data_IF_430284408939
#
_entry.id   IF_430284408939
#
_cell.length_a   1.000
_cell.length_b   1.000
_cell.length_c   1.000
_cell.angle_alpha   90.00
_cell.angle_beta   90.00
_cell.angle_gamma   90.00
#
_symmetry.space_group_name_H-M   'P 1'
#
loop_
_entity.id
_entity.type
_entity.pdbx_description
1 polymer ?
#
# COMPACT_ATOMS: atom_id res chain seq x y z
N UNK A 1 9.62 -64.29 -10.70
CA UNK A 1 8.50 -64.66 -9.71
C UNK A 1 8.89 -63.86 -8.39
N UNK A 2 8.50 -62.67 -7.99
CA UNK A 2 8.72 -62.79 -6.51
C UNK A 2 7.20 -61.14 -6.10
N UNK A 3 6.79 -62.21 -5.84
CA UNK A 3 5.59 -61.24 -5.01
C UNK A 3 5.40 -60.91 -4.01
N UNK A 4 5.86 -59.77 -4.16
CA UNK A 4 5.68 -58.52 -3.06
C UNK A 4 4.46 -58.25 -2.80
N UNK A 5 3.67 -59.00 -1.63
CA UNK A 5 2.48 -58.73 -0.90
C UNK A 5 2.62 -57.99 0.06
N UNK A 6 2.50 -56.10 -0.58
CA UNK A 6 2.30 -55.72 0.76
C UNK A 6 0.66 -55.19 0.68
N UNK A 7 0.10 -55.75 1.55
CA UNK A 7 -0.86 -55.23 2.81
C UNK A 7 -1.83 -54.19 1.42
N UNK A 8 -2.99 -55.18 1.41
CA UNK A 8 -4.43 -55.07 1.85
C UNK A 8 -4.71 -55.01 2.56
N UNK A 9 -4.82 -53.55 3.30
CA UNK A 9 -5.45 -53.24 4.65
C UNK A 9 -6.94 -52.90 4.10
N UNK A 10 -8.02 -54.00 4.99
CA UNK A 10 -9.29 -53.33 4.65
C UNK A 10 -10.08 -52.67 5.22
N UNK A 11 -10.04 -51.95 5.12
CA UNK A 11 -10.76 -50.30 5.55
C UNK A 11 -11.62 -49.80 5.96
N UNK A 12 -12.66 -50.61 6.92
CA UNK A 12 -13.77 -50.01 7.30
C UNK A 12 -14.58 -48.97 7.00
N UNK A 13 -14.75 -48.31 6.35
CA UNK A 13 -15.29 -46.88 5.87
C UNK A 13 -15.84 -46.89 4.50
N UNK A 14 -17.06 -47.18 4.62
CA UNK A 14 -17.70 -47.36 3.31
C UNK A 14 -17.60 -46.81 2.11
N UNK A 15 -17.58 -47.67 1.11
CA UNK A 15 -17.42 -46.91 -0.58
C UNK A 15 -16.92 -45.99 -1.06
N UNK A 16 -15.75 -45.46 -0.46
CA UNK A 16 -15.39 -44.17 -0.89
C UNK A 16 -13.80 -44.51 -1.27
N UNK A 17 -13.73 -44.58 -2.90
CA UNK A 17 -12.56 -44.97 -3.73
C UNK A 17 -11.45 -44.17 -3.18
N UNK A 18 -10.26 -44.08 -2.47
CA UNK A 18 -8.99 -43.86 -1.55
C UNK A 18 -8.65 -43.33 -3.34
N UNK A 19 -7.64 -42.31 -3.17
CA UNK A 19 -6.71 -41.86 -4.41
C UNK A 19 -5.64 -42.78 -4.64
N UNK A 20 -5.07 -43.28 -5.51
CA UNK A 20 -4.24 -44.69 -6.03
C UNK A 20 -3.10 -43.52 -5.98
N UNK A 21 -1.85 -44.99 -6.33
CA UNK A 21 -0.67 -44.93 -5.89
C UNK A 21 0.35 -43.57 -7.17
N UNK A 22 -0.59 -43.99 -7.75
CA UNK A 22 -0.25 -43.43 -9.71
C UNK A 22 -0.57 -42.03 -9.07
N UNK A 23 -1.91 -41.44 -9.00
CA UNK A 23 -2.50 -40.22 -9.41
C UNK A 23 -1.25 -39.47 -7.79
N UNK A 24 -0.81 -40.33 -6.65
CA UNK A 24 -0.01 -39.40 -5.54
C UNK A 24 1.16 -39.14 -6.68
N UNK A 25 1.77 -40.16 -7.36
CA UNK A 25 2.81 -39.87 -7.59
C UNK A 25 2.97 -39.07 -8.84
N UNK A 26 2.11 -38.67 -9.35
CA UNK A 26 1.58 -37.67 -10.68
C UNK A 26 1.43 -36.31 -9.90
N UNK A 27 1.29 -36.25 -8.50
CA UNK A 27 0.98 -35.12 -8.02
C UNK A 27 2.38 -34.37 -7.77
N UNK A 28 2.99 -35.51 -7.07
CA UNK A 28 4.46 -35.35 -6.79
C UNK A 28 5.23 -34.84 -7.41
N UNK A 29 4.89 -35.63 -8.98
CA UNK A 29 5.85 -34.92 -9.60
C UNK A 29 5.50 -33.70 -10.82
N UNK A 30 4.31 -33.00 -10.30
CA UNK A 30 3.83 -31.80 -11.32
C UNK A 30 3.15 -32.13 -12.51
N UNK A 31 2.66 -33.35 -12.61
CA UNK A 31 2.38 -34.39 -13.92
C UNK A 31 0.87 -34.00 -14.12
N UNK A 32 0.32 -33.90 -13.27
CA UNK A 32 -1.28 -34.08 -12.72
C UNK A 32 -1.47 -32.24 -13.28
N UNK A 33 -2.85 -32.42 -14.47
CA UNK A 33 -3.23 -31.13 -14.94
C UNK A 33 -4.19 -30.15 -13.94
N UNK A 34 -4.19 -29.03 -14.03
CA UNK A 34 -5.18 -27.88 -12.64
C UNK A 34 -6.17 -28.40 -12.23
N UNK A 35 -6.93 -29.19 -13.39
CA UNK A 35 -8.51 -29.53 -13.10
C UNK A 35 -8.57 -30.90 -11.64
N UNK A 36 -7.91 -31.54 -12.72
CA UNK A 36 -7.82 -33.07 -11.48
C UNK A 36 -7.06 -32.78 -10.56
N UNK A 37 -5.69 -31.65 -10.19
CA UNK A 37 -5.29 -31.15 -8.97
C UNK A 37 -5.97 -30.58 -7.88
N UNK A 38 -7.18 -29.78 -8.41
CA UNK A 38 -8.21 -29.64 -7.61
C UNK A 38 -8.90 -30.76 -6.75
N UNK A 39 -9.65 -31.64 -7.75
CA UNK A 39 -10.50 -32.98 -7.35
C UNK A 39 -10.16 -33.56 -6.26
N UNK A 40 -8.16 -34.34 -6.84
CA UNK A 40 -7.30 -34.68 -5.68
C UNK A 40 -7.31 -33.68 -4.59
N UNK A 41 -6.89 -32.99 -4.29
CA UNK A 41 -7.12 -31.81 -2.78
C UNK A 41 -8.39 -31.71 -2.16
N UNK A 42 -9.17 -31.39 -2.88
CA UNK A 42 -10.64 -31.94 -2.39
C UNK A 42 -11.02 -33.32 -1.71
N UNK A 43 -10.64 -34.43 -2.69
CA UNK A 43 -10.54 -35.82 -1.86
C UNK A 43 -9.79 -35.84 -0.30
N UNK A 44 -8.51 -35.49 -0.47
CA UNK A 44 -7.39 -35.26 0.45
C UNK A 44 -8.21 -34.51 1.81
N UNK A 45 -9.23 -33.30 1.37
CA UNK A 45 -9.33 -32.79 2.14
C UNK A 45 -10.82 -33.06 3.35
N UNK A 46 -11.68 -34.36 2.40
CA UNK A 46 -12.70 -35.13 2.82
C UNK A 46 -12.22 -36.73 3.30
N UNK A 47 -10.87 -36.84 3.65
CA UNK A 47 -10.35 -38.23 3.53
C UNK A 47 -9.46 -37.82 4.94
N UNK A 48 -9.45 -38.41 5.55
CA UNK A 48 -8.55 -38.66 6.40
C UNK A 48 -7.37 -39.29 6.08
N UNK A 49 -7.45 -40.71 6.07
CA UNK A 49 -6.20 -41.88 5.07
C UNK A 49 -5.85 -41.11 4.32
N UNK A 50 -6.38 -40.04 3.29
CA UNK A 50 -5.91 -39.78 2.10
C UNK A 50 -4.66 -38.90 2.73
N UNK A 51 -4.87 -37.71 3.97
CA UNK A 51 -4.42 -36.40 3.87
C UNK A 51 -3.63 -37.58 4.59
N UNK A 52 -3.33 -38.58 5.40
CA UNK A 52 -2.29 -39.15 6.35
C UNK A 52 -1.26 -39.79 5.36
N UNK A 53 -1.82 -40.50 4.53
CA UNK A 53 -0.64 -41.17 3.13
C UNK A 53 -0.04 -39.85 2.48
N UNK A 54 -0.84 -38.62 1.80
CA UNK A 54 0.00 -37.81 1.31
C UNK A 54 1.13 -37.52 2.21
N UNK A 55 0.92 -36.54 3.75
CA UNK A 55 1.68 -36.23 4.72
C UNK A 55 3.22 -37.16 4.82
N UNK A 56 2.37 -38.95 4.84
CA UNK A 56 4.14 -39.64 4.67
C UNK A 56 4.70 -39.72 3.46
N UNK A 57 4.38 -39.77 2.73
CA UNK A 57 4.75 -39.60 0.85
C UNK A 57 5.79 -38.34 1.09
N UNK A 58 5.26 -37.52 2.04
CA UNK A 58 6.48 -35.96 2.24
C UNK A 58 7.70 -35.87 2.81
N UNK A 59 7.30 -36.64 3.76
CA UNK A 59 8.64 -36.78 5.31
C UNK A 59 9.31 -37.79 4.62
N UNK A 60 8.64 -38.61 3.17
CA UNK A 60 10.01 -39.58 2.75
C UNK A 60 11.18 -39.20 2.13
N UNK A 61 10.96 -37.69 1.13
CA UNK A 61 11.59 -36.57 0.74
C UNK A 61 12.05 -35.46 1.49
N UNK A 62 12.54 -36.06 2.15
CA UNK A 62 13.44 -34.45 3.39
C UNK A 62 14.89 -34.35 2.59
N UNK A 63 14.97 -33.60 1.85
CA UNK A 63 16.20 -32.83 1.39
C UNK A 63 16.71 -32.38 2.51
N UNK A 64 17.89 -32.20 2.79
CA UNK A 64 18.75 -31.10 3.75
C UNK A 64 18.86 -29.84 2.44
N UNK A 65 18.23 -29.08 3.40
CA UNK A 65 18.50 -27.02 3.39
C UNK A 65 19.59 -27.02 3.04
N UNK A 66 19.87 -26.11 1.80
CA UNK A 66 21.10 -25.72 1.51
C UNK A 66 21.34 -24.52 2.64
N UNK A 67 22.71 -24.54 3.20
CA UNK A 67 23.55 -24.20 3.93
C UNK A 67 22.83 -22.39 4.00
N UNK A 68 22.84 -21.97 3.17
CA UNK A 68 22.25 -20.18 2.53
C UNK A 68 20.59 -20.11 2.47
N UNK A 69 19.94 -20.98 3.20
CA UNK A 69 18.37 -21.15 2.66
C UNK A 69 17.91 -20.21 3.71
N UNK A 70 18.14 -19.86 5.00
CA UNK A 70 17.82 -19.51 6.59
C UNK A 70 18.18 -17.99 5.85
N UNK A 71 18.89 -17.61 5.94
CA UNK A 71 19.70 -16.31 5.72
C UNK A 71 19.10 -15.13 4.54
N UNK A 72 18.79 -16.42 3.38
CA UNK A 72 18.38 -15.35 2.33
C UNK A 72 16.32 -15.28 2.49
N UNK A 73 16.07 -16.52 2.95
CA UNK A 73 14.71 -15.89 3.44
C UNK A 73 14.55 -15.04 4.47
N UNK A 74 15.44 -14.82 5.69
CA UNK A 74 15.50 -13.97 6.51
C UNK A 74 15.94 -12.38 5.79
N UNK A 75 16.68 -12.55 4.73
CA UNK A 75 17.35 -11.25 4.31
C UNK A 75 16.05 -10.64 3.16
N UNK A 76 15.60 -11.40 2.41
CA UNK A 76 14.32 -11.78 1.49
C UNK A 76 13.28 -10.83 2.39
N UNK A 77 12.33 -11.33 3.58
CA UNK A 77 11.16 -10.80 4.30
C UNK A 77 11.68 -9.62 5.36
N UNK A 78 12.97 -9.32 5.51
CA UNK A 78 13.65 -8.15 5.89
C UNK A 78 13.97 -7.01 4.75
N UNK A 79 13.81 -7.50 3.50
CA UNK A 79 14.18 -6.90 2.28
C UNK A 79 12.90 -5.33 2.35
N UNK A 80 13.10 -4.60 2.69
CA UNK A 80 12.12 -3.22 2.44
C UNK A 80 11.26 -2.92 1.53
N UNK A 81 11.58 -3.76 0.35
CA UNK A 81 10.60 -3.16 -0.94
C UNK A 81 9.18 -4.07 -0.68
N UNK A 82 9.51 -5.56 -0.30
CA UNK A 82 7.93 -6.04 -0.19
C UNK A 82 7.28 -5.60 1.04
N UNK A 83 7.76 -4.72 1.78
CA UNK A 83 6.67 -3.85 2.80
C UNK A 83 6.11 -2.76 2.40
N UNK A 84 7.22 -1.93 1.71
CA UNK A 84 7.26 -0.62 1.09
C UNK A 84 5.72 -0.96 -0.39
N UNK A 85 5.71 -1.96 -1.26
CA UNK A 85 4.99 -2.04 -1.84
C UNK A 85 3.83 -2.28 -1.25
N UNK A 86 3.59 -3.09 -0.32
CA UNK A 86 1.76 -3.28 0.32
C UNK A 86 1.67 -2.00 1.04
N UNK A 87 2.92 -1.21 1.89
CA UNK A 87 2.68 -0.30 2.85
C UNK A 87 2.32 1.38 1.59
N UNK A 88 2.78 1.09 0.24
CA UNK A 88 2.81 2.12 -0.81
C UNK A 88 1.29 1.77 -1.12
N UNK A 89 0.73 0.79 -1.59
CA UNK A 89 -0.70 0.34 -1.92
C UNK A 89 -1.24 0.72 -0.81
N UNK A 90 -1.35 0.60 0.46
CA UNK A 90 -2.58 0.93 1.32
C UNK A 90 -2.32 3.18 1.46
N UNK A 91 -1.11 3.09 1.65
CA UNK A 91 -0.57 4.58 1.69
C UNK A 91 -1.51 5.58 0.24
N UNK A 92 -1.44 4.83 -0.69
CA UNK A 92 -1.71 5.12 -2.56
C UNK A 92 -3.15 5.59 -1.87
N UNK A 93 -4.17 4.42 -1.14
CA UNK A 93 -5.48 4.48 -1.04
C UNK A 93 -6.14 5.35 -0.04
N UNK A 94 -5.24 5.41 1.36
CA UNK A 94 -5.87 6.67 1.78
C UNK A 94 -4.72 8.11 1.11
N UNK A 95 -3.98 8.17 0.59
CA UNK A 95 -3.41 9.32 0.11
C UNK A 95 -4.28 9.75 -1.18
N UNK A 96 -5.40 8.67 -1.74
CA UNK A 96 -6.77 9.29 -2.74
C UNK A 96 -7.75 9.79 -1.77
N UNK A 97 -7.96 9.61 -0.49
CA UNK A 97 -9.62 10.00 0.11
C UNK A 97 -8.96 11.17 -0.10
N UNK A 98 -7.54 11.56 1.25
CA UNK A 98 -7.25 12.50 1.51
C UNK A 98 -7.43 13.60 0.35
N UNK A 99 -6.56 13.56 -1.08
CA UNK A 99 -6.61 14.54 -2.01
C UNK A 99 -8.09 14.42 -2.01
N UNK A 100 -8.85 13.72 -2.16
CA UNK A 100 -10.10 14.16 -2.72
C UNK A 100 -10.89 14.61 -1.62
N UNK A 101 -10.77 14.98 -0.25
CA UNK A 101 -11.21 15.47 0.81
C UNK A 101 -10.45 17.09 0.79
N UNK A 102 -8.79 17.20 0.09
CA UNK A 102 -8.58 18.80 -0.12
C UNK A 102 -8.86 19.25 -1.55
N UNK A 103 -9.54 18.61 -2.11
CA UNK A 103 -9.97 19.03 -3.89
C UNK A 103 -11.66 19.63 -3.33
N UNK A 104 -12.38 19.16 -2.44
CA UNK A 104 -13.00 19.07 -1.72
C UNK A 104 -13.46 20.36 -0.97
N UNK A 105 -12.68 20.64 -0.43
CA UNK A 105 -12.00 21.49 0.98
C UNK A 105 -11.67 22.86 0.29
N UNK A 106 -10.70 22.56 -1.27
CA UNK A 106 -10.13 23.99 -1.64
C UNK A 106 -11.63 24.55 -2.55
N UNK A 107 -12.27 23.57 -3.12
CA UNK A 107 -13.23 24.22 -3.91
C UNK A 107 -14.04 24.72 -2.90
N UNK A 108 -14.55 24.61 -1.59
CA UNK A 108 -15.47 25.40 -0.83
C UNK A 108 -14.59 26.35 0.23
N UNK A 109 -13.60 26.71 0.36
CA UNK A 109 -12.69 27.55 0.71
C UNK A 109 -12.72 28.58 -0.80
N UNK A 110 -12.59 27.88 -1.54
CA UNK A 110 -12.47 29.19 -2.99
C UNK A 110 -14.03 29.81 -2.92
N UNK A 111 -15.01 29.42 -3.28
CA UNK A 111 -16.31 29.79 -2.57
C UNK A 111 -16.61 30.77 -1.52
N UNK A 112 -15.86 30.68 -0.77
CA UNK A 112 -16.10 31.25 0.66
C UNK A 112 -15.32 32.61 0.35
N UNK A 113 -14.17 32.51 -0.13
CA UNK A 113 -13.21 33.65 -0.26
C UNK A 113 -13.64 34.24 -1.59
N UNK A 114 -14.85 33.92 -2.99
CA UNK A 114 -15.17 34.52 -3.95
C UNK A 114 -16.63 35.65 -3.60
N UNK A 115 -17.05 34.46 -2.40
CA UNK A 115 -18.57 34.70 -1.62
C UNK A 115 -18.10 36.32 -0.67
N UNK A 116 -17.16 36.21 -0.04
CA UNK A 116 -16.45 37.26 0.85
C UNK A 116 -16.02 38.35 0.11
N UNK A 117 -15.25 37.94 -1.60
CA UNK A 117 -15.07 39.12 -2.19
C UNK A 117 -15.88 39.70 -2.87
N UNK A 118 -16.74 39.46 -3.44
CA UNK A 118 -17.80 39.65 -4.07
C UNK A 118 -18.91 40.72 -3.06
N UNK A 119 -19.27 40.20 -1.93
CA UNK A 119 -19.88 41.09 -0.49
C UNK A 119 -18.81 42.14 -0.10
N UNK A 120 -17.66 42.11 -0.33
CA UNK A 120 -17.02 43.67 -0.11
C UNK A 120 -16.95 44.74 -0.93
N UNK A 121 -17.37 43.77 -2.08
CA UNK A 121 -17.53 45.12 -3.41
C UNK A 121 -18.86 45.39 -3.32
N UNK A 122 -20.12 44.67 -2.79
CA UNK A 122 -21.28 45.18 -2.73
C UNK A 122 -21.49 46.74 -1.85
N UNK A 123 -21.41 47.68 -2.88
CA UNK A 123 -21.61 49.38 -2.72
C UNK A 123 -23.14 48.83 -2.93
N UNK A 124 -24.49 49.45 -1.75
CA UNK A 124 -25.84 49.19 -2.61
C UNK A 124 -25.93 49.96 -3.53
N UNK A 125 -26.88 49.50 -4.26
CA UNK A 125 -27.33 50.50 -5.50
C UNK A 125 -28.21 51.30 -5.12
N UNK A 126 -27.70 53.01 -5.16
CA UNK A 126 -28.35 54.14 -4.78
C UNK A 126 -29.09 54.62 -6.34
N UNK A 127 -30.39 53.97 -5.98
CA UNK A 127 -31.10 54.70 -7.21
C UNK A 127 -31.14 55.10 -8.35
N UNK A 128 -31.70 54.95 -9.39
CA UNK A 128 -31.56 54.48 -11.22
C UNK A 128 -31.71 55.82 -11.99
N UNK A 129 -31.11 56.89 -11.24
CA UNK A 129 -31.22 58.24 -12.31
C UNK A 129 -29.96 59.03 -11.87
N UNK A 130 -29.18 58.60 -12.66
CA UNK A 130 -28.06 60.03 -13.20
C UNK A 130 -27.06 59.37 -13.76
N UNK A 131 -26.70 60.15 -15.16
CA UNK A 131 -25.82 59.87 -16.45
C UNK A 131 -24.76 59.85 -16.39
N UNK A 132 -23.82 59.29 -16.60
CA UNK A 132 -22.69 59.40 -17.69
C UNK A 132 -21.66 60.12 -17.20
N UNK A 133 -20.78 60.19 -16.46
CA UNK A 133 -19.68 60.56 -16.81
C UNK A 133 -18.08 59.79 -16.27
N UNK A 134 -17.08 59.29 -17.49
CA UNK A 134 -15.94 58.86 -16.92
C UNK A 134 -14.89 59.15 -16.02
N UNK A 135 -14.84 58.07 -14.97
CA UNK A 135 -14.21 58.71 -13.83
C UNK A 135 -12.76 58.38 -14.43
N UNK A 136 -11.75 59.16 -14.25
CA UNK A 136 -10.58 59.86 -15.10
C UNK A 136 -10.06 58.89 -13.85
N UNK A 137 -8.59 57.49 -14.00
CA UNK A 137 -8.20 57.03 -12.31
C UNK A 137 -7.13 57.94 -12.11
N UNK A 138 -7.75 57.69 -10.68
CA UNK A 138 -6.63 58.56 -9.53
C UNK A 138 -6.29 57.50 -8.64
N UNK A 139 -5.01 57.55 -8.78
CA UNK A 139 -4.09 55.88 -8.21
C UNK A 139 -3.52 57.19 -6.85
N UNK A 140 -4.94 56.18 -5.90
CA UNK A 140 -4.28 56.58 -3.96
C UNK A 140 -3.58 55.59 -3.47
N UNK A 141 -2.37 55.28 -3.29
CA UNK A 141 -1.62 54.64 -2.50
C UNK A 141 -1.38 54.65 -1.13
N UNK A 142 -2.01 54.43 -0.39
CA UNK A 142 -2.47 54.42 0.83
C UNK A 142 -2.19 53.15 1.51
N UNK A 143 -1.29 52.96 2.32
CA UNK A 143 -0.20 52.26 3.34
C UNK A 143 -0.98 51.35 4.54
N UNK A 144 -1.15 50.16 3.85
CA UNK A 144 -1.90 49.28 4.26
C UNK A 144 -0.60 48.01 4.38
N UNK A 145 -0.43 47.21 5.36
CA UNK A 145 0.84 46.15 4.95
C UNK A 145 -0.09 45.31 3.53
N UNK A 146 0.50 45.34 2.74
CA UNK A 146 -0.03 44.69 1.48
C UNK A 146 -0.13 42.92 1.65
N UNK A 147 -1.03 42.79 1.54
CA UNK A 147 -1.35 41.30 1.33
C UNK A 147 -0.35 40.52 0.82
N UNK A 148 -0.06 41.12 -0.10
CA UNK A 148 1.72 40.52 -1.10
C UNK A 148 2.66 40.34 0.41
N UNK A 149 2.94 41.70 1.09
CA UNK A 149 3.74 41.07 2.23
C UNK A 149 4.03 40.61 3.32
N UNK A 150 2.47 40.15 4.02
CA UNK A 150 2.19 39.45 4.87
C UNK A 150 2.01 37.91 4.01
N UNK A 151 2.12 37.95 2.56
CA UNK A 151 1.96 36.45 2.18
C UNK A 151 4.07 35.81 1.93
N UNK A 152 4.83 37.06 1.87
CA UNK A 152 5.97 36.85 1.68
C UNK A 152 6.68 36.76 2.58
N UNK A 153 6.61 37.18 3.85
CA UNK A 153 6.88 37.30 5.13
C UNK A 153 6.57 35.71 5.90
N UNK A 154 5.49 34.99 5.34
CA UNK A 154 4.92 33.72 5.67
C UNK A 154 5.68 32.96 4.85
N UNK A 155 5.90 32.86 3.44
CA UNK A 155 7.15 31.89 2.87
C UNK A 155 8.36 32.04 3.86
N UNK A 156 8.77 33.08 3.89
CA UNK A 156 10.49 33.67 3.95
C UNK A 156 10.35 32.83 5.52
N UNK A 157 9.79 32.32 6.40
CA UNK A 157 9.64 31.50 7.42
C UNK A 157 9.32 30.07 7.28
N UNK A 158 8.25 29.72 6.66
CA UNK A 158 8.34 28.53 5.92
C UNK A 158 9.66 28.06 5.21
N UNK A 159 10.37 28.45 4.59
CA UNK A 159 11.70 28.41 3.60
C UNK A 159 12.21 28.14 4.78
N UNK A 160 12.89 28.85 5.99
CA UNK A 160 13.62 28.63 6.48
C UNK A 160 13.54 27.89 7.27
N UNK A 161 11.91 27.02 7.94
CA UNK A 161 12.01 25.94 8.63
C UNK A 161 11.74 24.38 7.89
N UNK A 162 12.15 25.30 6.42
CA UNK A 162 12.50 23.84 5.10
C UNK A 162 13.94 23.55 5.52
N UNK A 163 14.28 24.36 5.19
CA UNK A 163 16.15 24.61 5.46
C UNK A 163 16.84 23.79 6.81
N UNK A 164 16.23 24.40 7.69
CA UNK A 164 16.18 24.18 9.01
C UNK A 164 16.23 22.73 9.14
N UNK A 165 14.66 21.88 8.54
CA UNK A 165 15.05 20.65 8.69
C UNK A 165 16.01 19.56 7.75
N UNK A 166 15.78 20.21 6.94
CA UNK A 166 17.03 19.30 5.77
C UNK A 166 18.48 19.36 6.65
N UNK A 167 18.73 20.70 7.12
CA UNK A 167 19.98 20.39 7.71
C UNK A 167 19.87 19.60 8.87
N UNK A 168 18.86 19.29 9.78
CA UNK A 168 18.29 18.44 10.84
C UNK A 168 18.54 16.80 10.41
N UNK A 169 18.10 16.45 9.23
CA UNK A 169 18.03 15.17 8.71
C UNK A 169 19.53 15.33 8.42
N UNK A 170 19.93 16.24 7.32
CA UNK A 170 21.12 15.21 7.21
C UNK A 170 22.52 15.40 7.99
N UNK A 171 22.22 16.51 8.82
CA UNK A 171 23.28 16.29 10.56
C UNK A 171 22.79 14.74 10.82
N UNK A 172 21.46 14.50 11.33
CA UNK A 172 21.11 13.04 11.62
C UNK A 172 21.87 11.65 11.22
N UNK A 173 21.57 12.08 9.93
CA UNK A 173 22.88 10.67 9.10
C UNK A 173 23.69 10.57 9.27
N UNK A 174 24.62 12.02 9.56
CA UNK A 174 26.15 11.88 9.99
C UNK A 174 26.59 11.45 11.34
N UNK A 175 25.13 11.62 12.36
CA UNK A 175 25.48 11.30 13.78
C UNK A 175 25.26 9.61 13.89
N UNK A 176 24.51 9.42 13.01
CA UNK A 176 24.10 7.38 13.22
C UNK A 176 25.69 6.65 12.61
N UNK A 177 26.37 7.12 11.91
CA UNK A 177 27.48 6.64 11.18
C UNK A 177 28.87 6.91 12.04
N UNK A 178 28.92 7.72 12.69
CA UNK A 178 30.32 7.58 13.74
C UNK A 178 30.00 6.95 15.15
N UNK A 179 28.80 6.97 15.36
CA UNK A 179 28.80 6.17 16.90
C UNK A 179 28.92 4.36 16.07
N UNK A 180 29.08 3.99 15.28
CA UNK A 180 29.58 2.91 15.21
C UNK A 180 31.13 2.52 14.85
N UNK A 181 31.74 3.84 15.21
CA UNK A 181 33.51 3.60 14.98
C UNK A 181 33.88 3.44 16.28
N UNK A 182 33.40 2.89 17.44
CA UNK A 182 33.72 3.25 18.98
C UNK A 182 33.42 1.99 19.94
#
# INVERSE_FOLDING_TARGET
>A
MDDNKLNLQADTYGARKHISQSDLSDFLQDKMNSEDKVTFLEHICSCDYCSELLAQSMETELIAAPVDLKANLINTIKRPDVLLTKKVKEASARMQFLLYSLKVGTAAVGALILLLAMNMNHTPPGDPWQARVPKIVSIHEHDTPSITASIRSNMDDLSNRILEFSNNIMNTEVFEYDQKEK
#
